data_IF_912729754318
#
_entry.id   IF_912729754318
#
_cell.length_a   1.000
_cell.length_b   1.000
_cell.length_c   1.000
_cell.angle_alpha   90.00
_cell.angle_beta   90.00
_cell.angle_gamma   90.00
#
_symmetry.space_group_name_H-M   'P 1'
#
loop_
_entity.id
_entity.type
_entity.pdbx_description
1 polymer ?
#
# COMPACT_ATOMS: atom_id res chain seq x y z
N UNK A 1 25.25 5.70 18.17
CA UNK A 1 23.76 5.97 16.04
C UNK A 1 23.10 7.42 16.74
N UNK A 2 23.90 8.35 16.82
CA UNK A 2 22.72 9.81 16.85
C UNK A 2 23.08 10.34 16.07
N UNK A 3 23.76 9.69 14.83
CA UNK A 3 23.69 11.42 13.29
C UNK A 3 21.97 10.44 12.89
N UNK A 4 22.06 11.74 12.75
CA UNK A 4 20.53 12.14 12.00
C UNK A 4 20.58 11.57 10.68
N UNK A 5 21.49 11.33 9.97
CA UNK A 5 21.72 11.07 8.29
C UNK A 5 21.90 8.65 8.49
N UNK A 6 21.95 8.83 9.36
CA UNK A 6 21.70 7.51 9.76
C UNK A 6 20.51 7.22 10.30
N UNK A 7 19.87 7.73 10.61
CA UNK A 7 18.95 7.34 11.51
C UNK A 7 17.90 7.66 10.21
N UNK A 8 17.49 8.47 9.33
CA UNK A 8 17.11 8.78 8.36
C UNK A 8 17.47 7.24 7.17
N UNK A 9 18.74 6.86 6.85
CA UNK A 9 19.26 5.96 6.00
C UNK A 9 18.75 4.30 6.55
N UNK A 10 18.55 4.21 7.65
CA UNK A 10 17.75 3.07 8.56
C UNK A 10 16.27 3.12 7.94
N UNK A 11 15.71 3.99 8.36
CA UNK A 11 14.21 4.12 7.74
C UNK A 11 14.23 3.90 6.86
N UNK A 12 14.49 4.68 5.99
CA UNK A 12 14.56 4.19 4.16
C UNK A 12 15.12 2.90 4.15
N UNK A 13 15.83 2.36 4.64
CA UNK A 13 16.45 1.06 4.26
C UNK A 13 15.40 0.04 5.02
N UNK A 14 15.16 0.18 5.87
CA UNK A 14 14.01 -0.78 6.71
C UNK A 14 12.73 -0.83 5.69
N UNK A 15 12.57 0.51 5.53
CA UNK A 15 11.25 0.35 5.10
C UNK A 15 11.16 0.03 2.94
N UNK A 16 11.99 -0.06 2.68
CA UNK A 16 12.27 -0.25 1.29
C UNK A 16 12.55 -1.66 1.39
N UNK A 17 13.40 -2.46 2.56
CA UNK A 17 13.84 -3.90 2.36
C UNK A 17 12.12 -4.46 2.97
N UNK A 18 11.37 -4.14 3.86
CA UNK A 18 10.45 -4.30 4.43
C UNK A 18 9.20 -4.47 2.79
N UNK A 19 8.99 -3.42 2.45
CA UNK A 19 8.12 -3.32 1.27
C UNK A 19 8.49 -4.56 0.10
N UNK A 20 10.04 -5.00 -0.20
CA UNK A 20 10.63 -5.86 -0.74
C UNK A 20 10.34 -7.23 -0.57
N UNK A 21 10.12 -7.16 0.88
CA UNK A 21 10.37 -8.72 1.14
C UNK A 21 9.03 -8.85 1.31
N UNK A 22 7.86 -8.38 1.76
CA UNK A 22 6.45 -8.29 1.03
C UNK A 22 6.04 -8.83 0.00
N UNK A 23 6.31 -8.45 -1.02
CA UNK A 23 6.14 -8.40 -2.19
C UNK A 23 6.42 -9.28 -2.95
N UNK A 24 7.84 -9.55 -2.47
CA UNK A 24 8.43 -11.20 -2.79
C UNK A 24 7.95 -12.07 -2.60
N UNK A 25 7.48 -12.18 -1.13
CA UNK A 25 7.09 -13.26 -0.42
C UNK A 25 5.70 -13.66 -1.03
N UNK A 26 4.74 -12.87 -1.04
CA UNK A 26 3.73 -12.34 -1.64
C UNK A 26 3.43 -13.07 -3.15
N UNK A 27 4.10 -12.82 -4.17
CA UNK A 27 4.54 -13.01 -5.54
C UNK A 27 4.95 -14.83 -5.37
N UNK A 28 5.83 -14.90 -4.70
CA UNK A 28 6.24 -16.24 -4.29
C UNK A 28 4.85 -17.20 -3.82
N UNK A 29 4.35 -16.74 -3.34
CA UNK A 29 2.96 -17.54 -2.83
C UNK A 29 2.09 -17.63 -3.92
N UNK A 30 1.82 -17.16 -4.72
CA UNK A 30 1.18 -16.10 -6.37
C UNK A 30 1.55 -17.31 -7.08
N UNK A 31 2.94 -18.41 -7.25
CA UNK A 31 3.46 -19.02 -7.77
C UNK A 31 2.86 -20.64 -7.39
N UNK A 32 2.10 -20.72 -6.20
CA UNK A 32 2.62 -21.94 -5.67
C UNK A 32 0.85 -22.48 -5.19
N UNK A 33 0.07 -21.19 -5.56
CA UNK A 33 -1.80 -21.56 -5.31
C UNK A 33 -2.03 -21.19 -3.93
N UNK A 34 -3.49 -21.13 -3.94
CA UNK A 34 -4.33 -20.65 -2.45
C UNK A 34 -3.84 -21.52 -1.27
N UNK A 35 -3.21 -22.48 -1.28
CA UNK A 35 -2.52 -22.57 0.31
C UNK A 35 -1.48 -22.17 0.95
N UNK A 36 -0.56 -21.99 -0.44
CA UNK A 36 0.77 -21.35 -0.08
C UNK A 36 0.18 -20.13 0.57
N UNK A 37 -0.81 -19.14 0.00
CA UNK A 37 -1.13 -17.88 1.19
C UNK A 37 -1.67 -18.07 2.22
N UNK A 38 -2.14 -18.99 2.42
CA UNK A 38 -2.34 -19.39 4.33
C UNK A 38 -1.34 -19.91 4.73
N UNK A 39 0.12 -20.26 4.17
CA UNK A 39 1.17 -20.87 4.95
C UNK A 39 1.76 -19.49 4.96
N UNK A 40 2.06 -18.59 4.04
CA UNK A 40 2.65 -17.26 4.41
C UNK A 40 2.09 -17.07 5.40
N UNK A 41 1.00 -16.28 5.68
CA UNK A 41 0.45 -15.97 6.51
C UNK A 41 0.70 -16.13 8.14
N UNK A 42 0.60 -17.73 7.91
CA UNK A 42 1.11 -18.47 9.06
C UNK A 42 2.74 -18.37 9.74
N UNK A 43 3.49 -18.49 8.29
CA UNK A 43 4.84 -18.23 9.08
C UNK A 43 5.12 -16.58 8.68
N UNK A 44 4.38 -16.13 8.98
CA UNK A 44 4.80 -14.63 9.49
C UNK A 44 4.32 -14.54 10.62
N UNK A 45 3.64 -14.83 11.19
CA UNK A 45 2.84 -15.03 13.25
C UNK A 45 4.01 -14.72 14.16
N UNK A 46 5.19 -15.53 13.55
CA UNK A 46 6.53 -15.35 14.36
C UNK A 46 6.67 -13.47 14.77
N UNK A 47 6.43 -12.64 13.43
CA UNK A 47 6.47 -11.43 13.43
C UNK A 47 5.76 -10.60 13.89
N UNK A 48 4.37 -11.15 14.19
CA UNK A 48 3.39 -10.36 14.92
C UNK A 48 3.70 -10.19 16.42
N UNK A 49 4.04 -11.71 16.87
CA UNK A 49 4.38 -11.92 18.05
C UNK A 49 5.50 -11.30 18.62
N UNK A 50 6.84 -11.54 18.06
CA UNK A 50 7.99 -10.55 18.02
C UNK A 50 7.54 -9.36 18.22
N UNK A 51 6.86 -8.42 17.35
CA UNK A 51 6.47 -7.09 17.38
C UNK A 51 5.87 -6.51 18.38
N UNK A 52 4.57 -7.37 18.68
CA UNK A 52 4.24 -7.02 20.07
C UNK A 52 4.85 -7.30 21.27
N UNK A 53 6.26 -8.40 21.44
CA UNK A 53 7.01 -8.12 22.24
C UNK A 53 7.67 -7.30 22.39
N UNK A 54 8.78 -6.71 21.61
CA UNK A 54 9.40 -5.82 21.36
C UNK A 54 8.63 -4.24 21.48
N UNK A 55 7.39 -3.77 20.76
CA UNK A 55 6.34 -2.98 21.00
C UNK A 55 6.83 -2.79 23.04
N UNK A 56 6.00 -3.60 23.58
CA UNK A 56 6.01 -3.99 25.25
C UNK A 56 7.29 -3.85 25.74
N UNK A 57 7.92 -4.63 25.69
CA UNK A 57 9.66 -3.81 25.82
C UNK A 57 9.87 -2.47 25.96
N UNK A 58 9.82 -2.00 24.51
CA UNK A 58 10.32 -0.86 24.25
C UNK A 58 9.18 0.31 24.92
N UNK A 59 8.24 0.15 25.56
CA UNK A 59 6.90 1.21 26.41
C UNK A 59 7.98 1.78 27.49
N UNK A 60 9.21 1.30 28.32
CA UNK A 60 9.54 1.62 29.50
C UNK A 60 10.95 1.72 28.87
N UNK A 61 11.24 1.86 28.19
CA UNK A 61 12.94 1.60 27.64
C UNK A 61 12.85 3.12 27.22
N UNK A 62 13.56 4.60 27.67
CA UNK A 62 13.93 5.82 27.43
C UNK A 62 15.13 5.97 26.27
N UNK A 63 15.58 4.63 26.24
CA UNK A 63 16.95 4.66 25.84
C UNK A 63 16.77 4.91 24.30
N UNK A 64 17.90 5.17 23.27
CA UNK A 64 17.70 5.36 22.03
C UNK A 64 17.44 4.05 21.29
N UNK A 65 18.03 3.15 21.95
CA UNK A 65 17.55 1.70 21.61
C UNK A 65 15.87 1.23 21.85
N UNK A 66 15.16 1.79 22.66
CA UNK A 66 14.35 1.71 23.12
C UNK A 66 13.62 2.41 21.55
N UNK A 67 13.54 3.09 21.56
CA UNK A 67 12.84 3.82 20.43
C UNK A 67 12.91 3.48 18.79
N UNK A 68 14.40 3.31 18.61
CA UNK A 68 14.62 2.03 17.62
C UNK A 68 13.58 0.82 17.28
N UNK A 69 13.81 -0.02 18.87
CA UNK A 69 12.88 -1.12 19.01
C UNK A 69 11.68 -0.97 18.68
N UNK A 70 11.04 0.16 19.36
CA UNK A 70 9.27 0.67 19.42
C UNK A 70 9.04 0.51 17.97
N UNK A 71 9.92 1.50 17.09
CA UNK A 71 9.81 1.76 15.55
C UNK A 71 9.60 0.71 14.77
N UNK A 72 10.98 -0.13 14.81
CA UNK A 72 10.89 -1.56 14.10
C UNK A 72 9.68 -2.68 14.05
N UNK A 73 9.29 -2.62 15.95
CA UNK A 73 8.37 -3.16 16.19
C UNK A 73 6.65 -2.99 15.53
N UNK A 74 6.38 -1.41 15.08
CA UNK A 74 5.67 -1.05 14.91
C UNK A 74 5.20 -1.63 13.27
N UNK A 75 6.61 -1.47 12.91
CA UNK A 75 6.91 -1.69 11.86
C UNK A 75 6.24 -3.96 11.02
N UNK A 76 6.82 -4.25 12.13
CA UNK A 76 6.95 -6.09 12.25
C UNK A 76 5.18 -6.62 12.03
N UNK A 77 4.67 -5.75 13.37
CA UNK A 77 2.97 -5.41 13.11
C UNK A 77 2.09 -5.76 12.25
N UNK A 78 2.48 -4.11 11.51
CA UNK A 78 2.35 -3.56 10.06
C UNK A 78 2.38 -4.57 8.79
N UNK A 79 3.30 -5.09 8.76
CA UNK A 79 3.70 -5.89 8.16
C UNK A 79 3.16 -7.17 8.01
N UNK A 80 3.04 -7.76 9.21
CA UNK A 80 2.17 -9.00 9.21
C UNK A 80 1.05 -8.43 8.91
N UNK A 81 0.11 -7.28 9.06
CA UNK A 81 -1.03 -7.34 8.61
C UNK A 81 -1.28 -7.05 6.98
N UNK A 82 0.17 -6.30 6.34
CA UNK A 82 0.33 -6.34 5.37
C UNK A 82 0.14 -7.40 3.90
N UNK A 83 0.91 -8.76 4.88
CA UNK A 83 0.84 -10.10 4.66
C UNK A 83 -0.11 -10.16 4.50
N UNK A 84 -0.79 -10.52 5.04
CA UNK A 84 -2.59 -11.28 5.60
C UNK A 84 -3.23 -10.37 4.15
N UNK A 85 -2.92 -9.12 4.17
CA UNK A 85 -4.33 -8.22 3.25
C UNK A 85 -3.67 -8.90 1.80
N UNK A 86 -2.63 -8.89 1.45
CA UNK A 86 -1.99 -9.18 0.03
C UNK A 86 -2.65 -10.75 -0.45
N UNK A 87 -2.37 -11.33 1.18
CA UNK A 87 -2.28 -12.62 0.84
C UNK A 87 -3.93 -13.33 0.37
N UNK A 88 -5.23 -12.03 0.60
CA UNK A 88 -6.39 -13.02 0.68
C UNK A 88 -7.12 -13.32 1.46
N UNK A 89 -6.47 -13.71 2.87
CA UNK A 89 -6.46 -14.39 3.99
C UNK A 89 -7.91 -13.41 5.16
N UNK A 90 -6.96 -12.16 4.68
CA UNK A 90 -8.13 -11.23 5.17
C UNK A 90 -8.80 -10.29 4.60
N UNK A 91 -9.86 -10.93 3.85
CA UNK A 91 -10.52 -9.91 2.91
C UNK A 91 -12.10 -9.89 3.12
N UNK A 92 -12.97 -8.75 3.17
CA UNK A 92 -14.00 -8.55 3.20
C UNK A 92 -15.17 -9.57 2.78
N UNK A 93 -16.31 -9.61 3.34
CA UNK A 93 -17.66 -10.66 2.76
C UNK A 93 -18.39 -10.20 1.65
N UNK A 94 -17.62 -9.11 0.92
CA UNK A 94 -18.11 -8.90 -0.79
C UNK A 94 -16.70 -9.45 -1.34
N UNK A 95 -17.00 -10.92 -2.23
CA UNK A 95 -16.53 -11.32 -2.84
C UNK A 95 -16.61 -11.34 -4.72
N UNK A 96 -17.98 -10.45 -4.69
CA UNK A 96 -18.61 -10.15 -5.85
C UNK A 96 -18.19 -8.95 -6.98
N UNK A 97 -17.79 -9.53 -8.06
CA UNK A 97 -17.64 -8.30 -9.01
C UNK A 97 -18.23 -6.97 -8.79
N UNK A 98 -17.79 -5.70 -9.35
CA UNK A 98 -18.74 -4.67 -9.40
C UNK A 98 -20.02 -4.49 -10.30
N UNK A 99 -21.38 -4.25 -10.28
CA UNK A 99 -22.44 -4.03 -11.58
C UNK A 99 -21.25 -3.14 -12.70
N UNK A 100 -21.58 -2.97 -14.17
CA UNK A 100 -20.88 -2.18 -14.46
C UNK A 100 -21.67 -0.62 -14.49
N UNK A 101 -23.14 -0.17 -14.09
CA UNK A 101 -23.45 0.79 -13.79
C UNK A 101 -23.77 1.32 -12.35
N UNK A 102 -23.43 0.61 -11.36
CA UNK A 102 -23.55 0.84 -9.93
C UNK A 102 -23.26 2.55 -9.39
N UNK A 103 -24.16 3.08 -8.64
CA UNK A 103 -23.91 4.85 -8.54
C UNK A 103 -22.38 4.81 -7.03
N UNK A 104 -21.37 6.01 -7.31
CA UNK A 104 -20.26 5.91 -7.18
C UNK A 104 -19.86 5.35 -5.49
N UNK A 105 -21.06 5.97 -4.55
CA UNK A 105 -21.27 5.73 -3.37
C UNK A 105 -21.31 4.37 -3.20
N UNK A 106 -21.99 3.22 -3.99
CA UNK A 106 -22.75 2.00 -3.65
C UNK A 106 -21.48 1.73 -4.29
N UNK A 107 -20.40 1.56 -5.18
CA UNK A 107 -19.20 1.18 -5.43
C UNK A 107 -18.25 1.58 -4.20
N UNK A 108 -18.40 2.31 -3.44
CA UNK A 108 -17.66 2.68 -2.43
C UNK A 108 -17.86 1.79 -1.08
N UNK A 109 -18.85 1.69 -1.06
CA UNK A 109 -19.34 0.48 0.12
C UNK A 109 -19.11 -1.06 -0.19
N UNK A 110 -19.57 -0.98 -1.47
CA UNK A 110 -18.77 -2.79 -1.99
C UNK A 110 -17.37 -2.75 -2.13
N UNK A 111 -16.50 -1.92 -2.40
CA UNK A 111 -15.02 -2.18 -2.11
C UNK A 111 -14.61 -1.96 -0.68
N UNK A 112 -15.18 -0.85 -0.25
CA UNK A 112 -15.09 -0.63 1.54
C UNK A 112 -15.29 -2.19 1.77
N UNK A 113 -16.43 -2.62 1.74
CA UNK A 113 -17.07 -4.02 1.92
C UNK A 113 -16.22 -5.15 1.45
N UNK A 114 -15.08 -5.11 1.05
CA UNK A 114 -14.24 -6.03 0.43
C UNK A 114 -12.77 -6.47 1.01
N UNK A 115 -12.79 -5.21 2.12
CA UNK A 115 -11.28 -4.82 2.92
C UNK A 115 -11.94 -4.59 4.18
N UNK A 116 -13.31 -4.44 4.76
CA UNK A 116 -13.69 -4.47 6.03
C UNK A 116 -13.05 -4.99 6.57
N UNK A 117 -13.51 -6.10 7.02
CA UNK A 117 -12.46 -7.18 8.24
C UNK A 117 -11.04 -6.86 8.38
N UNK A 118 -10.13 -6.27 7.16
CA UNK A 118 -8.82 -5.91 7.23
C UNK A 118 -8.82 -4.28 8.24
N UNK A 119 -9.92 -4.14 7.71
CA UNK A 119 -9.88 -2.39 7.81
C UNK A 119 -10.04 -2.25 9.98
N UNK A 120 -10.99 -2.77 10.14
CA UNK A 120 -11.06 -3.61 11.41
C UNK A 120 -10.25 -4.30 12.13
N UNK A 121 -9.54 -5.08 11.77
CA UNK A 121 -8.46 -5.54 12.72
C UNK A 121 -7.01 -4.59 12.66
N UNK A 122 -7.29 -3.69 11.66
CA UNK A 122 -6.29 -2.59 11.59
C UNK A 122 -6.40 -1.83 12.93
N UNK A 123 -8.21 -1.34 13.45
CA UNK A 123 -8.40 -0.35 14.27
C UNK A 123 -8.60 -1.07 15.50
N UNK A 124 -8.92 -2.91 15.12
CA UNK A 124 -8.94 -3.21 16.59
C UNK A 124 -6.82 -2.95 16.86
N UNK A 125 -6.34 -3.42 16.46
CA UNK A 125 -4.92 -3.57 16.94
C UNK A 125 -4.40 -1.86 16.76
N UNK A 126 -4.91 -0.82 16.43
CA UNK A 126 -4.63 0.66 16.86
C UNK A 126 -5.38 0.70 18.05
N UNK A 127 -6.23 -0.12 18.98
CA UNK A 127 -6.73 0.72 19.84
C UNK A 127 -6.19 -0.01 20.81
N UNK A 128 -5.81 -1.43 20.75
CA UNK A 128 -4.83 -2.19 21.66
C UNK A 128 -3.44 -1.51 21.71
N UNK A 129 -2.59 -1.33 20.79
CA UNK A 129 -1.55 -0.31 21.19
C UNK A 129 -1.69 1.07 21.87
N UNK A 130 -2.54 2.05 21.42
CA UNK A 130 -3.01 3.32 21.98
C UNK A 130 -2.99 2.92 23.61
N UNK A 131 -3.78 1.71 24.20
CA UNK A 131 -4.27 1.18 25.49
C UNK A 131 -3.07 0.88 26.48
N UNK A 132 -2.49 0.09 25.42
CA UNK A 132 -1.10 -0.50 26.41
C UNK A 132 -0.01 0.96 26.26
N UNK A 133 -0.18 1.39 25.16
CA UNK A 133 0.97 2.73 25.24
C UNK A 133 0.70 3.73 25.70
N UNK A 134 -0.61 3.88 26.84
CA UNK A 134 -0.94 5.17 27.55
C UNK A 134 -0.32 5.28 28.89
N UNK A 135 0.00 6.15 28.84
CA UNK A 135 1.50 6.91 29.82
C UNK A 135 2.52 5.75 29.85
N UNK A 136 2.67 5.64 28.96
CA UNK A 136 4.25 5.08 28.51
C UNK A 136 5.63 6.03 28.32
N UNK A 137 6.76 5.90 28.94
CA UNK A 137 7.61 6.52 28.34
C UNK A 137 8.19 6.77 27.32
N UNK A 138 8.31 5.99 25.99
CA UNK A 138 8.39 5.44 24.76
C UNK A 138 7.12 5.36 24.06
N UNK A 139 6.81 6.54 23.53
CA UNK A 139 5.76 6.78 22.23
C UNK A 139 5.98 6.54 20.95
N UNK A 140 6.87 6.27 21.12
CA UNK A 140 7.28 6.37 19.24
C UNK A 140 6.74 5.03 18.39
N UNK A 141 6.44 3.86 19.27
CA UNK A 141 5.57 2.40 18.49
C UNK A 141 4.42 3.03 18.38
N UNK A 142 3.99 3.84 19.38
CA UNK A 142 2.19 4.53 18.60
C UNK A 142 2.26 5.08 18.08
N UNK A 143 2.93 6.01 17.80
CA UNK A 143 2.90 7.03 16.60
C UNK A 143 3.25 6.46 15.10
N UNK A 144 4.31 5.72 15.45
CA UNK A 144 4.66 5.21 14.17
C UNK A 144 3.41 4.21 13.44
N UNK A 145 2.88 3.59 13.92
CA UNK A 145 1.30 2.91 13.63
C UNK A 145 0.44 3.94 13.51
N UNK A 146 0.34 4.68 13.53
CA UNK A 146 -0.82 5.92 14.02
C UNK A 146 -0.39 6.50 12.49
N UNK A 147 0.88 6.95 12.09
CA UNK A 147 1.24 7.40 10.99
C UNK A 147 1.12 6.25 9.54
N UNK A 148 1.48 5.15 10.13
CA UNK A 148 1.26 4.38 8.67
C UNK A 148 -0.20 3.56 8.80
N UNK A 149 -1.35 3.79 9.69
CA UNK A 149 -2.55 3.91 9.85
C UNK A 149 -3.08 4.76 8.68
N UNK A 150 -2.97 6.39 9.31
CA UNK A 150 -3.90 7.55 8.02
C UNK A 150 -3.14 7.24 7.27
N UNK A 151 -2.00 7.25 6.87
CA UNK A 151 -1.00 7.34 5.20
C UNK A 151 -1.73 5.87 4.80
N UNK A 152 -1.95 5.00 5.03
CA UNK A 152 -2.99 3.66 4.42
C UNK A 152 -4.38 4.29 4.04
N UNK A 153 -5.21 4.54 5.43
CA UNK A 153 -6.39 5.89 4.96
C UNK A 153 -6.41 6.69 3.71
N UNK A 154 -5.52 7.18 4.39
CA UNK A 154 -5.33 8.64 2.93
C UNK A 154 -5.24 7.91 1.20
N UNK A 155 -4.22 7.53 1.66
CA UNK A 155 -4.11 6.40 0.10
C UNK A 155 -5.24 5.88 -0.41
N UNK A 156 -5.81 5.48 0.56
CA UNK A 156 -7.35 4.01 -0.34
C UNK A 156 -7.83 5.29 -0.86
N UNK A 157 -7.77 6.23 0.22
CA UNK A 157 -9.20 7.51 -0.30
C UNK A 157 -8.68 8.17 -1.31
N UNK A 158 -7.35 8.37 -1.91
CA UNK A 158 -6.75 9.05 -3.09
C UNK A 158 -7.17 8.06 -4.21
N UNK A 159 -6.52 6.66 -3.96
CA UNK A 159 -7.10 5.84 -5.04
C UNK A 159 -8.82 5.63 -5.09
N UNK A 160 -9.72 5.76 -4.37
CA UNK A 160 -10.55 5.58 -4.52
C UNK A 160 -11.54 6.74 -5.30
N UNK A 161 -11.30 7.88 -4.93
CA UNK A 161 -11.58 8.90 -5.97
C UNK A 161 -11.13 9.23 -7.05
N UNK A 162 -10.56 8.64 -7.04
CA UNK A 162 -9.39 8.47 -8.67
C UNK A 162 -8.00 9.21 -8.35
N UNK A 163 -7.32 8.43 -8.61
CA UNK A 163 -5.88 9.06 -9.06
C UNK A 163 -5.30 8.67 -10.27
N UNK A 164 -4.75 9.50 -11.66
CA UNK A 164 -4.06 9.66 -13.01
C UNK A 164 -3.54 7.97 -12.99
N UNK A 165 -3.15 7.43 -12.31
CA UNK A 165 -2.29 5.96 -12.47
C UNK A 165 -2.55 5.31 -11.19
N UNK A 166 -3.39 4.29 -11.78
CA UNK A 166 -3.30 2.91 -10.79
C UNK A 166 -2.29 1.78 -11.21
N UNK A 167 -1.58 1.78 -10.08
CA UNK A 167 -0.14 0.24 -10.61
C UNK A 167 -0.81 -1.01 -10.49
N UNK A 168 -1.95 -1.14 -11.34
CA UNK A 168 -2.74 -2.40 -11.33
C UNK A 168 -1.74 -3.51 -11.76
N UNK A 169 -0.27 -3.45 -11.96
CA UNK A 169 0.76 -4.39 -12.48
C UNK A 169 1.43 -4.80 -10.90
N UNK A 170 1.18 -4.14 -9.68
CA UNK A 170 1.62 -4.38 -8.21
C UNK A 170 0.75 -5.04 -7.33
N UNK A 171 -0.49 -5.31 -8.10
CA UNK A 171 -1.75 -6.00 -7.01
C UNK A 171 -1.40 -7.68 -7.44
N UNK A 172 -1.13 -8.15 -6.17
CA UNK A 172 -1.60 -10.34 -6.60
C UNK A 172 -2.31 -10.09 -7.02
N UNK A 173 -2.44 -11.88 -7.69
CA UNK A 173 -3.59 -12.50 -8.41
C UNK A 173 -4.82 -12.10 -7.51
N UNK A 174 -4.96 -12.17 -6.18
CA UNK A 174 -6.58 -12.63 -5.43
C UNK A 174 -6.96 -10.78 -5.44
N UNK A 175 -6.06 -9.88 -5.47
CA UNK A 175 -6.55 -8.55 -5.31
C UNK A 175 -6.59 -7.86 -6.65
N UNK A 176 -6.70 -8.79 -7.65
CA UNK A 176 -7.09 -8.07 -9.28
C UNK A 176 -8.59 -7.88 -9.54
N UNK A 177 -9.11 -8.29 -8.58
CA UNK A 177 -10.48 -7.75 -8.58
C UNK A 177 -11.05 -6.72 -8.17
N UNK A 178 -10.25 -6.21 -7.34
CA UNK A 178 -10.05 -4.64 -6.86
C UNK A 178 -9.75 -3.76 -7.98
N UNK A 179 -8.85 -4.19 -8.68
CA UNK A 179 -8.80 -3.24 -9.83
C UNK A 179 -9.65 -2.89 -10.41
N UNK A 180 -10.75 -3.43 -10.34
CA UNK A 180 -12.36 -3.51 -11.63
C UNK A 180 -12.91 -2.39 -10.84
N UNK A 181 -12.72 -1.85 -9.11
CA UNK A 181 -13.43 -1.38 -8.92
C UNK A 181 -12.74 0.41 -8.85
N UNK A 182 -11.63 0.52 -9.07
CA UNK A 182 -10.85 1.48 -9.29
C UNK A 182 -11.01 2.22 -10.46
N UNK A 183 -11.40 3.60 -10.28
CA UNK A 183 -11.50 4.30 -11.75
C UNK A 183 -10.09 5.30 -11.94
N UNK A 184 -9.71 5.65 -13.15
CA UNK A 184 -8.33 6.30 -13.58
C UNK A 184 -9.68 7.72 -13.40
N UNK A 185 -9.14 8.66 -12.71
CA UNK A 185 -9.74 9.77 -12.92
C UNK A 185 -8.58 11.12 -12.26
N UNK A 186 -8.91 12.10 -13.47
CA UNK A 186 -8.12 13.44 -12.86
C UNK A 186 -8.23 13.68 -11.97
N UNK A 187 -7.31 14.30 -10.87
CA UNK A 187 -7.24 14.99 -9.63
C UNK A 187 -8.50 15.46 -8.73
N UNK A 188 -8.62 14.61 -7.55
CA UNK A 188 -9.12 14.74 -6.88
C UNK A 188 -8.38 15.87 -5.72
N UNK A 189 -9.58 16.30 -4.97
CA UNK A 189 -9.28 17.80 -3.81
C UNK A 189 -9.22 16.73 -2.43
N UNK A 190 -9.04 15.62 -2.67
CA UNK A 190 -8.40 14.76 -1.36
C UNK A 190 -6.50 14.88 -1.23
N UNK A 191 -6.65 14.89 -2.40
CA UNK A 191 -5.06 14.85 -3.05
C UNK A 191 -4.20 16.03 -2.31
N UNK A 192 -4.54 17.50 -2.37
CA UNK A 192 -3.93 18.11 -1.92
C UNK A 192 -4.14 18.78 0.11
N UNK A 193 -5.23 18.09 0.18
CA UNK A 193 -5.39 17.87 1.85
C UNK A 193 -4.36 16.80 2.21
N UNK A 194 -4.40 15.10 1.50
CA UNK A 194 -3.02 14.57 2.32
C UNK A 194 -2.49 14.87 2.03
N UNK A 195 -1.62 15.96 1.21
CA UNK A 195 -0.22 16.21 1.13
C UNK A 195 0.04 17.58 2.01
N UNK A 196 -1.08 18.17 1.78
CA UNK A 196 -0.36 19.14 2.92
C UNK A 196 -0.49 18.29 4.32
N UNK A 197 -1.64 17.67 5.38
CA UNK A 197 -1.25 16.98 6.35
C UNK A 197 0.16 16.49 6.42
N UNK A 198 0.15 15.47 5.54
CA UNK A 198 1.58 14.65 5.68
C UNK A 198 2.77 16.16 5.48
N UNK A 199 2.90 17.13 5.11
CA UNK A 199 4.21 18.20 4.93
C UNK A 199 4.13 18.64 6.11
N UNK A 200 2.99 18.98 6.86
CA UNK A 200 2.59 19.63 8.13
C UNK A 200 2.79 18.40 9.40
N UNK A 201 2.60 17.26 9.33
CA UNK A 201 3.34 16.34 10.47
C UNK A 201 4.58 16.06 10.47
N UNK A 202 5.51 16.35 9.12
CA UNK A 202 6.74 16.02 8.82
C UNK A 202 7.26 17.58 9.48
N UNK A 203 6.72 18.52 9.67
CA UNK A 203 7.33 19.80 9.98
C UNK A 203 7.29 20.21 11.51
N UNK A 204 6.19 19.03 12.06
CA UNK A 204 5.60 18.68 13.40
C UNK A 204 6.63 18.34 14.15
N UNK A 205 7.18 16.99 13.32
CA UNK A 205 7.77 16.38 13.80
C UNK A 205 9.82 16.67 13.77
N UNK A 206 10.08 17.21 12.53
CA UNK A 206 11.26 18.23 12.55
C UNK A 206 11.25 19.32 13.82
N UNK A 207 10.31 20.11 13.74
CA UNK A 207 10.23 21.09 15.10
C UNK A 207 10.82 20.15 16.52
N UNK A 208 9.61 18.95 16.86
CA UNK A 208 9.92 18.17 18.14
C UNK A 208 11.34 17.64 18.47
N UNK A 209 11.79 17.10 16.54
CA UNK A 209 13.22 16.70 16.42
C UNK A 209 13.99 17.68 16.76
N UNK A 210 14.38 19.11 16.71
CA UNK A 210 14.91 20.24 16.69
C UNK A 210 14.72 20.65 18.12
N UNK A 211 13.48 20.44 19.00
CA UNK A 211 13.50 20.55 20.22
C UNK A 211 13.54 19.52 21.50
N UNK A 212 14.18 18.58 20.68
CA UNK A 212 14.75 17.49 21.57
C UNK A 212 15.68 17.55 22.82
N UNK A 213 15.45 17.47 23.74
CA UNK A 213 16.54 17.60 24.71
C UNK A 213 17.48 15.99 25.05
N UNK A 214 16.79 15.17 24.30
CA UNK A 214 17.41 13.94 24.64
C UNK A 214 17.77 13.38 23.06
N UNK A 215 18.31 12.58 23.15
CA UNK A 215 19.07 11.57 22.13
C UNK A 215 18.19 10.77 21.61
N UNK A 216 17.30 10.25 22.22
CA UNK A 216 16.04 9.09 22.18
C UNK A 216 14.97 9.98 21.66
N UNK A 217 14.61 11.25 22.05
CA UNK A 217 13.31 12.02 21.46
C UNK A 217 14.22 12.41 20.14
N UNK A 218 15.24 12.73 19.74
CA UNK A 218 15.84 12.94 18.88
C UNK A 218 15.68 11.50 17.53
N UNK A 219 16.20 10.74 17.80
CA UNK A 219 16.34 9.54 16.98
C UNK A 219 14.73 9.28 16.73
N UNK A 220 13.61 9.19 17.95
CA UNK A 220 12.59 8.84 17.77
C UNK A 220 11.95 9.90 16.54
N UNK A 221 11.71 11.27 16.84
CA UNK A 221 11.08 12.05 16.10
C UNK A 221 11.27 12.05 14.54
N UNK A 222 12.70 11.93 14.40
CA UNK A 222 13.47 11.57 12.97
C UNK A 222 12.94 10.40 12.45
N UNK A 223 13.07 9.36 12.74
CA UNK A 223 12.44 7.83 12.48
C UNK A 223 10.68 8.53 12.08
N UNK A 224 9.99 8.94 12.48
CA UNK A 224 8.52 9.73 12.52
C UNK A 224 8.60 10.77 11.06
N UNK A 225 9.64 11.25 11.03
CA UNK A 225 9.73 12.25 10.13
C UNK A 225 10.19 11.28 8.77
N UNK A 226 11.30 10.75 8.98
CA UNK A 226 11.72 10.10 7.64
C UNK A 226 10.38 9.07 7.19
N UNK A 227 9.84 8.46 8.04
CA UNK A 227 8.78 7.19 7.67
C UNK A 227 7.46 8.42 7.21
N UNK A 228 7.16 9.38 7.73
CA UNK A 228 6.21 10.15 7.32
C UNK A 228 6.74 10.89 6.24
N UNK A 229 7.48 11.28 5.37
CA UNK A 229 8.23 11.54 4.16
C UNK A 229 8.03 11.08 3.04
N UNK A 230 8.69 9.56 3.63
CA UNK A 230 8.06 8.56 3.06
C UNK A 230 6.85 7.84 2.37
N UNK A 231 5.97 8.00 3.44
CA UNK A 231 4.81 7.99 2.95
C UNK A 231 4.66 9.13 2.01
N UNK A 232 4.61 10.44 2.54
CA UNK A 232 4.46 11.83 1.67
C UNK A 232 5.24 11.51 0.32
N UNK A 233 5.98 10.51 0.01
CA UNK A 233 6.40 10.52 -1.14
C UNK A 233 5.61 9.38 -2.03
N UNK A 234 4.97 8.07 -1.84
CA UNK A 234 4.39 7.60 -2.18
C UNK A 234 2.91 7.79 -2.70
N UNK A 235 2.42 9.15 -1.86
CA UNK A 235 1.42 9.46 -2.17
C UNK A 235 1.51 10.80 -3.90
N UNK A 236 2.81 11.02 -3.32
CA UNK A 236 3.46 12.24 -5.02
C UNK A 236 3.50 11.06 -5.78
N UNK A 237 3.77 9.70 -5.89
CA UNK A 237 4.10 8.71 -6.84
C UNK A 237 2.75 8.14 -7.60
N UNK A 238 1.17 8.39 -6.80
CA UNK A 238 0.29 7.26 -7.43
C UNK A 238 -0.27 9.39 -8.25
N UNK A 239 0.30 10.47 -8.32
CA UNK A 239 0.38 11.59 -9.20
C UNK A 239 1.06 12.15 -9.89
N UNK A 240 2.18 11.97 -9.62
CA UNK A 240 3.84 11.78 -10.58
C UNK A 240 3.81 10.72 -11.71
N UNK A 241 4.38 10.95 -12.73
CA UNK A 241 3.72 10.12 -13.91
C UNK A 241 5.52 9.62 -14.08
N UNK A 242 6.19 9.23 -12.57
CA UNK A 242 7.30 8.41 -12.35
C UNK A 242 7.31 7.11 -13.02
N UNK A 243 8.78 6.47 -14.28
CA UNK A 243 8.49 5.60 -14.91
C UNK A 243 8.94 4.04 -13.68
N UNK A 244 8.57 4.36 -12.59
CA UNK A 244 8.78 2.80 -11.65
C UNK A 244 8.81 1.69 -11.57
N UNK A 245 8.37 1.38 -13.15
CA UNK A 245 8.52 0.60 -14.20
C UNK A 245 9.59 -0.12 -14.09
N UNK A 246 11.05 0.99 -14.29
CA UNK A 246 12.30 0.57 -14.39
C UNK A 246 12.87 -0.11 -13.25
N UNK A 247 12.65 0.39 -12.01
CA UNK A 247 13.01 -0.02 -10.98
C UNK A 247 12.89 -1.61 -10.65
N UNK A 248 11.79 -1.97 -10.58
CA UNK A 248 11.12 -2.98 -10.32
C UNK A 248 10.47 -4.02 -11.23
N UNK A 249 11.44 -3.91 -12.89
CA UNK A 249 11.09 -4.28 -13.82
C UNK A 249 11.40 -5.88 -13.87
N UNK A 250 12.60 -6.29 -12.78
CA UNK A 250 13.32 -7.80 -12.53
C UNK A 250 11.86 -7.88 -11.91
N UNK A 251 10.65 -8.14 -11.72
CA UNK A 251 9.76 -8.33 -10.74
C UNK A 251 8.56 -8.46 -11.24
N UNK A 252 8.43 -7.65 -12.51
CA UNK A 252 7.16 -7.93 -13.57
C UNK A 252 7.12 -9.34 -13.78
N UNK A 253 5.89 -9.54 -14.48
CA UNK A 253 5.92 -10.74 -15.73
C UNK A 253 6.22 -10.16 -16.52
N UNK A 254 7.58 -11.56 -17.42
CA UNK A 254 7.40 -10.98 -19.11
C UNK A 254 6.03 -10.82 -19.56
N UNK A 255 5.63 -10.09 -20.01
CA UNK A 255 4.51 -9.85 -20.78
C UNK A 255 4.19 -10.69 -21.75
N UNK A 256 3.11 -12.03 -21.53
CA UNK A 256 3.28 -13.07 -22.66
C UNK A 256 2.70 -12.01 -23.56
N UNK A 257 3.72 -12.17 -24.44
CA UNK A 257 3.70 -11.56 -25.95
C UNK A 257 1.83 -11.77 -26.36
N UNK A 258 1.57 -10.41 -26.51
CA UNK A 258 -0.11 -10.50 -27.52
C UNK A 258 0.27 -11.45 -28.71
N UNK A 259 -0.64 -12.42 -28.76
CA UNK A 259 -0.34 -13.49 -29.64
C UNK A 259 -0.80 -12.40 -31.00
N UNK A 260 0.09 -12.05 -31.51
CA UNK A 260 0.46 -11.16 -33.15
C UNK A 260 -0.51 -11.81 -33.59
N UNK A 261 -1.33 -10.62 -33.91
CA UNK A 261 -2.56 -10.60 -34.69
C UNK A 261 -2.43 -11.21 -36.07
N UNK A 262 -2.72 -12.58 -36.35
CA UNK A 262 -2.29 -13.17 -37.48
C UNK A 262 -2.88 -12.25 -38.45
N UNK A 263 -2.27 -11.90 -39.28
CA UNK A 263 -2.18 -10.31 -40.40
C UNK A 263 -3.60 -11.39 -41.18
N UNK A 264 -4.88 -11.71 -41.18
CA UNK A 264 -5.50 -12.26 -42.40
C UNK A 264 -5.27 -11.64 -43.53
N UNK A 265 -4.64 -12.97 -44.29
CA UNK A 265 -4.32 -12.08 -46.05
C UNK A 265 -5.55 -11.87 -46.79
N UNK A 266 -6.08 -10.89 -46.93
CA UNK A 266 -7.08 -10.43 -48.08
C UNK A 266 -6.68 -10.23 -49.71
N UNK A 267 -7.23 -11.96 -49.64
CA UNK A 267 -6.88 -12.64 -50.80
C UNK A 267 -8.27 -11.89 -51.69
N UNK A 268 -7.69 -10.94 -52.29
CA UNK A 268 -8.25 -10.92 -54.33
C UNK A 268 -9.20 -11.55 -54.71
N UNK A 269 -10.32 -10.30 -54.28
CA UNK A 269 -10.99 -10.12 -56.26
C UNK A 269 -11.86 -11.21 -56.48
N UNK A 270 -12.88 -11.31 -56.72
CA UNK A 270 -14.25 -11.48 -57.71
C UNK A 270 -15.14 -10.40 -57.76
N UNK A 271 -15.10 -9.81 -59.11
CA UNK A 271 -16.19 -9.14 -59.88
C UNK A 271 -17.38 -8.90 -59.69
N UNK A 272 -18.14 -7.73 -59.67
CA UNK A 272 -19.35 -6.94 -59.46
C UNK A 272 -20.00 -7.87 -60.59
N UNK A 273 -21.80 -7.51 -59.89
CA UNK A 273 -22.55 -7.96 -61.23
C UNK A 273 -22.88 -6.61 -61.98
N UNK A 274 -22.95 -6.49 -62.57
CA UNK A 274 -23.13 -5.31 -63.30
C UNK A 274 -24.86 -5.11 -63.67
N UNK A 275 -24.61 -3.38 -63.54
CA UNK A 275 -26.30 -3.28 -63.84
C UNK A 275 -26.79 -3.16 -65.31
N UNK A 276 -27.99 -3.86 -65.14
CA UNK A 276 -28.73 -3.36 -66.36
C UNK A 276 -29.72 -2.40 -66.53
N UNK A 277 -29.59 -1.20 -67.31
CA UNK A 277 -30.65 -0.11 -66.63
C UNK A 277 -32.49 -0.09 -67.97
N UNK A 278 -33.01 0.07 -67.50
CA UNK A 278 -34.61 0.82 -67.57
C UNK A 278 -35.23 0.14 -69.15
N UNK A 279 -36.42 -0.25 -69.01
CA UNK A 279 -37.16 0.01 -70.51
C UNK A 279 -38.91 -0.74 -69.72
N UNK A 280 -39.59 0.68 -70.51
CA UNK A 280 -41.26 0.62 -70.21
C UNK A 280 -41.74 -0.84 -70.95
N UNK A 281 -43.09 -1.22 -70.64
CA UNK A 281 -44.43 -1.27 -71.15
C UNK A 281 -45.42 -1.59 -70.08
#
# INVERSE_FOLDING_TARGET
MNNPWIVVLTAIFVWWFSTGAILWRVRHADRLGHEAHLLSVFYTLPLLGGGFYGLHDSLTDPSVTGAYVAFLSALAIWGWFEVAFLSGVITGPNTRPCPPFAPQWERFLRATGTILWHELALIATLTVILVVSWGATNEFGLWTFVILFFARISAKLNLFFGVPRIHTEFLPRPLSHLASHFRHASMNWVFPVSITALSFAISCWLERALAAESDASLVGHMLLAALTALALLEHWFMVVPLPDQKLWRWMLPEATPSARKTRVPSTIGTKSPEVLPTARN
#
